data_IF_876808777841
#
_entry.id   IF_876808777841
#
_cell.length_a   1.000
_cell.length_b   1.000
_cell.length_c   1.000
_cell.angle_alpha   90.00
_cell.angle_beta   90.00
_cell.angle_gamma   90.00
#
_symmetry.space_group_name_H-M   'P 1'
#
loop_
_entity.id
_entity.type
_entity.pdbx_description
1 polymer ?
#
# COMPACT_ATOMS: atom_id res chain seq x y z
N UNK A 1 -1.99 -5.96 -0.53
CA UNK A 1 -2.30 -7.21 -1.56
C UNK A 1 -0.81 -7.90 -1.42
N UNK A 2 0.40 -7.30 -1.71
CA UNK A 2 1.20 -7.59 -2.00
C UNK A 2 1.94 -8.62 -0.82
N UNK A 3 2.33 -8.04 0.23
CA UNK A 3 2.66 -8.38 1.26
C UNK A 3 1.55 -9.85 2.17
N UNK A 4 0.47 -9.45 2.14
CA UNK A 4 -0.28 -10.72 2.50
C UNK A 4 0.24 -11.55 1.51
N UNK A 5 0.56 -11.60 0.07
CA UNK A 5 0.22 -13.14 -0.79
C UNK A 5 1.53 -13.98 -0.38
N UNK A 6 3.12 -12.91 -0.08
CA UNK A 6 4.03 -13.72 0.06
C UNK A 6 3.82 -14.35 1.88
N UNK A 7 2.56 -13.90 2.50
CA UNK A 7 2.78 -14.47 3.83
C UNK A 7 2.23 -16.00 3.89
N UNK A 8 2.87 -16.91 3.60
CA UNK A 8 2.81 -18.73 2.81
C UNK A 8 2.75 -19.15 1.30
N UNK A 9 3.47 -17.96 0.88
CA UNK A 9 3.45 -18.28 -0.77
C UNK A 9 4.87 -17.84 -1.24
N UNK A 10 5.89 -18.50 -2.28
CA UNK A 10 6.63 -17.83 -2.54
C UNK A 10 6.84 -18.19 -4.31
N UNK A 11 7.20 -17.27 -4.96
CA UNK A 11 7.25 -17.11 -6.38
C UNK A 11 8.25 -17.94 -6.95
N UNK A 12 9.37 -18.41 -6.04
CA UNK A 12 10.66 -19.50 -6.37
C UNK A 12 11.57 -18.31 -7.12
N UNK A 13 11.67 -17.39 -6.42
CA UNK A 13 12.55 -16.50 -7.16
C UNK A 13 12.78 -15.06 -6.09
N UNK A 14 13.43 -14.11 -6.45
CA UNK A 14 14.23 -12.73 -5.46
C UNK A 14 13.50 -11.98 -5.68
N UNK A 15 12.24 -11.88 -6.61
CA UNK A 15 11.11 -10.58 -6.70
C UNK A 15 10.46 -10.48 -5.67
N UNK A 16 10.27 -9.19 -5.31
CA UNK A 16 9.82 -8.83 -3.74
C UNK A 16 8.62 -7.83 -4.21
N UNK A 17 8.36 -7.38 -5.54
CA UNK A 17 7.45 -6.92 -5.60
C UNK A 17 6.57 -6.84 -6.74
N UNK A 18 4.98 -7.06 -6.36
CA UNK A 18 4.22 -7.41 -7.19
C UNK A 18 2.87 -6.82 -7.29
N UNK A 19 2.49 -6.35 -8.71
CA UNK A 19 1.33 -5.74 -8.84
C UNK A 19 -0.11 -7.08 -8.78
N UNK A 20 -1.10 -6.86 -7.82
CA UNK A 20 -2.28 -7.54 -8.30
C UNK A 20 -2.32 -8.22 -9.55
N UNK A 21 -2.20 -7.58 -10.47
CA UNK A 21 -2.71 -8.80 -11.76
C UNK A 21 -1.41 -9.52 -12.04
N UNK A 22 -0.27 -9.37 -11.78
CA UNK A 22 1.31 -10.04 -11.49
C UNK A 22 0.88 -11.44 -10.54
N UNK A 23 0.41 -11.12 -9.55
CA UNK A 23 0.06 -12.00 -8.43
C UNK A 23 -1.37 -13.28 -9.00
N UNK A 24 -2.24 -12.49 -9.64
CA UNK A 24 -2.92 -13.42 -10.57
C UNK A 24 -2.95 -14.55 -11.59
N UNK A 25 -1.68 -13.83 -12.16
CA UNK A 25 -0.73 -14.60 -13.37
C UNK A 25 0.04 -15.40 -12.73
N UNK A 26 1.09 -15.54 -12.04
CA UNK A 26 1.84 -16.23 -10.81
C UNK A 26 1.37 -16.71 -10.29
N UNK A 27 0.78 -16.60 -9.31
CA UNK A 27 0.29 -17.57 -7.84
C UNK A 27 -0.47 -18.92 -8.44
N UNK A 28 0.22 -19.90 -7.54
CA UNK A 28 -0.14 -21.61 -7.83
C UNK A 28 -0.25 -21.78 -5.97
N UNK A 29 -0.86 -22.71 -6.23
CA UNK A 29 -1.24 -23.43 -4.93
C UNK A 29 0.27 -24.42 -4.93
N UNK A 30 0.75 -24.85 -4.97
CA UNK A 30 1.68 -25.83 -5.11
C UNK A 30 2.81 -25.04 -4.53
N UNK A 31 2.86 -23.65 -4.99
CA UNK A 31 4.09 -22.96 -4.68
C UNK A 31 3.72 -22.15 -3.01
N UNK A 32 2.69 -23.02 -2.60
CA UNK A 32 2.13 -22.60 -0.55
C UNK A 32 3.06 -24.08 -0.18
N UNK A 33 3.69 -23.09 0.83
CA UNK A 33 4.59 -23.29 1.85
C UNK A 33 3.62 -23.98 3.21
N UNK A 34 4.15 -25.11 4.11
CA UNK A 34 3.34 -25.40 5.25
C UNK A 34 3.80 -25.00 6.16
N UNK A 35 5.39 -23.66 6.56
CA UNK A 35 5.57 -23.36 7.72
C UNK A 35 4.65 -22.08 8.04
N UNK A 36 4.50 -21.71 8.71
CA UNK A 36 3.99 -20.34 10.23
C UNK A 36 4.57 -19.44 8.91
N UNK A 37 3.84 -18.00 8.73
CA UNK A 37 3.88 -16.95 8.18
C UNK A 37 4.01 -16.09 9.11
N UNK A 38 5.40 -15.56 8.98
CA UNK A 38 5.90 -14.53 10.11
C UNK A 38 5.32 -13.03 9.48
N UNK A 39 4.37 -12.40 10.39
CA UNK A 39 4.27 -11.16 10.25
C UNK A 39 5.11 -10.40 10.25
N UNK A 40 6.17 -9.63 9.91
CA UNK A 40 7.09 -9.06 9.76
C UNK A 40 6.54 -7.31 9.23
N UNK A 41 6.62 -6.55 10.52
CA UNK A 41 5.86 -4.81 9.95
C UNK A 41 7.18 -4.36 9.10
N UNK A 42 8.08 -4.20 9.56
CA UNK A 42 9.64 -3.42 8.41
C UNK A 42 9.08 -3.85 7.67
N UNK A 43 9.20 -5.39 7.01
CA UNK A 43 8.50 -5.34 5.49
C UNK A 43 7.61 -5.09 4.64
N UNK A 44 6.57 -5.08 5.95
CA UNK A 44 5.25 -4.11 5.19
C UNK A 44 5.63 -2.78 5.13
N UNK A 45 5.91 -2.00 6.01
CA UNK A 45 6.30 -0.54 5.61
C UNK A 45 7.52 -0.44 4.31
N UNK A 46 8.66 -1.14 4.25
CA UNK A 46 9.38 -1.18 3.10
C UNK A 46 8.27 -1.24 2.00
N UNK A 47 7.50 -2.01 1.80
CA UNK A 47 6.41 -2.56 0.72
C UNK A 47 5.55 -1.16 0.36
N UNK A 48 4.63 -0.96 1.46
CA UNK A 48 4.07 0.02 1.35
C UNK A 48 4.35 1.77 0.92
N UNK A 49 5.94 1.84 1.66
CA UNK A 49 6.48 3.06 0.61
C UNK A 49 6.73 2.65 -0.30
N UNK A 50 7.18 2.21 -0.54
CA UNK A 50 7.53 1.55 -2.49
C UNK A 50 6.33 2.26 -3.36
N UNK A 51 5.24 1.69 -2.82
CA UNK A 51 4.20 2.08 -3.58
C UNK A 51 3.63 3.22 -3.68
N UNK A 52 3.60 3.92 -2.52
CA UNK A 52 3.31 5.20 -2.35
C UNK A 52 3.82 6.47 -3.07
N UNK A 53 5.62 5.39 -3.32
CA UNK A 53 6.40 6.95 -3.83
C UNK A 53 6.04 6.75 -5.43
N UNK A 54 5.23 5.53 -5.66
CA UNK A 54 4.84 5.45 -7.11
C UNK A 54 3.83 6.15 -7.47
N UNK A 55 2.87 6.76 -6.72
CA UNK A 55 1.36 7.70 -6.72
C UNK A 55 2.00 8.93 -7.45
N UNK A 56 1.48 9.44 -8.38
CA UNK A 56 1.27 10.91 -8.43
C UNK A 56 1.28 11.50 -7.81
N UNK A 57 1.86 12.98 -7.11
CA UNK A 57 1.38 13.89 -6.59
C UNK A 57 0.11 14.23 -6.42
N UNK A 58 -0.85 14.23 -6.83
CA UNK A 58 -2.17 14.74 -7.01
C UNK A 58 -2.59 13.56 -6.54
N UNK A 59 -2.66 12.13 -7.05
CA UNK A 59 -3.58 11.04 -6.30
C UNK A 59 -2.93 11.06 -4.75
N UNK A 60 -2.17 10.65 -4.70
CA UNK A 60 -1.13 10.77 -3.34
C UNK A 60 -1.77 11.78 -2.23
N UNK A 61 -1.82 12.80 -2.56
CA UNK A 61 -2.59 14.78 -1.88
C UNK A 61 -4.23 13.77 -1.90
N UNK A 62 -4.76 13.62 -2.92
CA UNK A 62 -6.42 13.12 -2.37
C UNK A 62 -6.24 12.21 -1.18
N UNK A 63 -5.53 11.06 -1.74
CA UNK A 63 -5.64 10.02 -0.42
C UNK A 63 -4.77 10.49 1.33
N UNK A 64 -4.44 11.25 1.07
CA UNK A 64 -4.24 11.90 2.59
C UNK A 64 -5.14 12.78 2.67
N UNK A 65 -5.94 13.20 1.96
CA UNK A 65 -7.04 14.62 2.83
C UNK A 65 -7.63 13.95 4.23
N UNK A 66 -7.98 12.59 4.02
CA UNK A 66 -9.09 12.47 4.77
C UNK A 66 -8.42 11.74 6.45
N UNK A 67 -7.26 11.89 6.18
CA UNK A 67 -6.11 11.34 7.33
C UNK A 67 -5.85 12.68 7.54
N UNK A 68 -5.13 14.00 7.06
CA UNK A 68 -5.23 15.41 7.56
C UNK A 68 -6.13 15.83 8.17
N UNK A 69 -7.39 15.53 7.48
CA UNK A 69 -8.61 15.84 7.92
C UNK A 69 -8.70 15.55 9.70
N UNK A 70 -8.73 14.41 9.46
CA UNK A 70 -8.95 13.42 11.16
C UNK A 70 -7.94 14.19 11.79
N UNK A 71 -6.66 14.34 11.79
CA UNK A 71 -5.70 14.50 12.80
C UNK A 71 -5.68 15.53 12.56
N UNK A 72 -6.29 16.86 12.30
CA UNK A 72 -6.93 18.53 12.63
C UNK A 72 -5.68 19.32 12.04
N UNK A 73 -4.94 18.64 10.92
CA UNK A 73 -4.13 19.37 10.54
C UNK A 73 -4.32 20.18 9.31
N UNK A 74 -5.41 19.91 8.48
CA UNK A 74 -6.29 20.73 7.59
C UNK A 74 -7.96 20.73 7.72
N UNK A 75 -8.42 22.09 7.19
CA UNK A 75 -10.17 21.78 7.58
C UNK A 75 -10.32 22.01 5.71
N UNK A 76 -11.74 20.85 5.76
CA UNK A 76 -12.10 20.49 4.42
C UNK A 76 -12.76 22.09 4.06
N UNK A 77 -12.55 22.21 2.81
CA UNK A 77 -12.97 23.68 1.99
C UNK A 77 -14.66 23.73 2.18
N UNK A 78 -15.16 24.00 3.31
CA UNK A 78 -16.35 24.91 3.18
C UNK A 78 -16.68 26.04 2.42
N UNK A 79 -17.97 26.30 1.65
CA UNK A 79 -17.83 27.00 0.42
C UNK A 79 -18.47 28.30 0.90
N UNK A 80 -18.09 28.57 2.34
CA UNK A 80 -18.50 29.87 2.41
C UNK A 80 -17.39 30.20 3.74
N UNK A 81 -16.11 30.61 2.97
CA UNK A 81 -15.45 31.61 3.72
C UNK A 81 -14.48 32.07 2.53
N UNK A 82 -14.25 33.03 2.06
CA UNK A 82 -13.37 33.53 1.09
C UNK A 82 -12.65 34.73 2.30
N UNK A 83 -11.76 34.12 2.58
CA UNK A 83 -10.46 34.35 3.67
C UNK A 83 -9.20 34.36 2.94
N UNK A 84 -8.79 35.04 1.86
CA UNK A 84 -7.44 35.85 1.24
C UNK A 84 -6.79 36.17 2.39
N UNK A 85 -5.87 35.60 2.77
CA UNK A 85 -4.62 35.98 3.90
C UNK A 85 -3.31 35.25 3.61
#
# INVERSE_FOLDING_TARGET
MNFIAFLGWNPGDEREIYSLLSLTKEFSIDRIQKGGAVFNIQRLDFLNGFYIRQRSVEKLTKLCIPYLIGAGLIEPLNGSNNRIV
#
